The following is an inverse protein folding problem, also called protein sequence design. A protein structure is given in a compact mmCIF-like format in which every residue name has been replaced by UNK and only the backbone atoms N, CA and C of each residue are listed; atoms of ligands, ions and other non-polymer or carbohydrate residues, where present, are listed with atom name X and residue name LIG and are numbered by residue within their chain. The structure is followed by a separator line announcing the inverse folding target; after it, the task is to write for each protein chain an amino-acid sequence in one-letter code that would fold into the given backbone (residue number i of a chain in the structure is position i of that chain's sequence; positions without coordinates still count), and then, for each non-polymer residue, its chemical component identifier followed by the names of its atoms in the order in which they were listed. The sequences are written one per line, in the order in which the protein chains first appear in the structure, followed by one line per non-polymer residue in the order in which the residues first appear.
data_IF_296431533025
#
_entry.id   IF_296431533025
#
_cell.length_a   1.000
_cell.length_b   1.000
_cell.length_c   1.000
_cell.angle_alpha   90.00
_cell.angle_beta   90.00
_cell.angle_gamma   90.00
#
_symmetry.space_group_name_H-M   'P 1'
#
loop_
_entity.id
_entity.type
_entity.pdbx_description
1 polymer ?
#
# COMPACT_ATOMS: atom_id res chain seq x y z
N UNK A 1 -13.55 -4.45 -3.10
CA UNK A 1 -12.67 -3.93 -2.04
C UNK A 1 -12.68 -4.31 -1.15
N UNK A 2 -11.50 -5.19 -0.28
CA UNK A 2 -11.63 -5.93 0.91
C UNK A 2 -10.28 -5.27 1.51
N UNK A 3 -10.05 -5.79 3.38
CA UNK A 3 -9.05 -5.01 3.90
C UNK A 3 -7.89 -5.90 3.76
N UNK A 4 -8.45 -7.16 3.49
CA UNK A 4 -7.11 -8.25 3.24
C UNK A 4 -6.26 -7.85 1.71
N UNK A 5 -6.91 -7.49 1.16
CA UNK A 5 -5.65 -6.90 -0.10
C UNK A 5 -4.76 -6.08 0.02
N UNK A 6 -5.71 -5.14 0.58
CA UNK A 6 -4.75 -3.33 0.98
C UNK A 6 -3.77 -3.96 2.17
N UNK A 7 -4.07 -4.76 2.88
CA UNK A 7 -2.79 -5.19 3.52
C UNK A 7 -1.52 -6.30 2.73
N UNK A 8 -1.87 -7.12 1.98
CA UNK A 8 -0.90 -8.01 1.33
C UNK A 8 -0.32 -6.74 0.29
N UNK A 9 -1.20 -6.25 -0.11
CA UNK A 9 -0.47 -4.48 -0.85
C UNK A 9 0.48 -4.21 -0.41
N UNK A 10 0.29 -3.49 1.13
CA UNK A 10 0.86 -2.58 2.17
C UNK A 10 2.08 -3.15 2.32
N UNK A 11 1.60 -4.22 2.45
CA UNK A 11 3.10 -5.46 3.14
C UNK A 11 4.12 -5.22 2.09
N UNK A 12 3.56 -5.97 0.76
CA UNK A 12 4.27 -6.30 -0.53
C UNK A 12 5.21 -4.34 -0.80
N UNK A 13 4.52 -3.49 -0.60
CA UNK A 13 4.90 -2.19 -0.77
C UNK A 13 5.95 -2.17 0.26
N UNK A 14 6.11 -2.27 1.43
CA UNK A 14 6.82 -1.96 2.27
C UNK A 14 8.11 -3.10 2.55
N UNK A 15 8.41 -4.39 2.21
CA UNK A 15 8.96 -5.16 2.69
C UNK A 15 9.56 -5.75 1.54
N UNK A 16 8.61 -5.86 0.06
CA UNK A 16 9.21 -6.81 -0.96
C UNK A 16 8.41 -7.94 -0.85
N UNK A 17 7.63 -8.50 -0.03
CA UNK A 17 7.13 -9.56 0.22
C UNK A 17 5.73 -9.22 0.82
N UNK A 18 4.74 -10.35 0.68
CA UNK A 18 3.53 -10.79 1.04
C UNK A 18 4.01 -11.30 2.73
N UNK A 19 4.68 -11.72 3.01
CA UNK A 19 4.93 -12.26 4.73
C UNK A 19 4.95 -11.03 5.44
N UNK A 20 5.02 -10.00 5.15
CA UNK A 20 5.38 -8.98 6.40
C UNK A 20 6.81 -9.19 7.13
N UNK A 21 7.77 -10.10 6.07
CA UNK A 21 8.84 -9.90 6.61
C UNK A 21 10.18 -8.96 6.33
N UNK A 22 10.38 -7.98 7.51
CA UNK A 22 11.35 -6.74 6.89
C UNK A 22 12.88 -7.50 6.64
N UNK A 23 13.51 -7.66 5.05
CA UNK A 23 14.88 -8.25 4.95
C UNK A 23 15.48 -6.74 5.12
N UNK A 24 16.20 -7.28 5.81
CA UNK A 24 17.13 -5.47 6.35
C UNK A 24 18.88 -5.93 5.63
N UNK A 25 19.66 -4.90 5.44
CA UNK A 25 20.66 -5.41 4.64
C UNK A 25 21.67 -5.26 6.53
N UNK A 26 23.20 -5.65 6.40
CA UNK A 26 24.30 -5.97 7.45
C UNK A 26 23.92 -4.35 8.33
N UNK A 27 23.44 -3.00 7.85
CA UNK A 27 23.46 -1.82 8.17
C UNK A 27 21.92 -1.38 8.86
N UNK A 28 21.18 -2.46 8.63
CA UNK A 28 19.92 -2.62 9.41
C UNK A 28 18.68 -1.66 8.19
N UNK A 29 19.22 -1.18 7.12
CA UNK A 29 18.77 -0.83 5.85
C UNK A 29 17.07 -1.60 5.30
N UNK A 30 16.31 -1.33 5.38
CA UNK A 30 15.09 -2.02 4.82
C UNK A 30 15.61 -2.59 3.04
N UNK A 31 15.88 -3.51 2.86
CA UNK A 31 15.89 -4.25 1.45
C UNK A 31 14.89 -4.10 0.57
N UNK A 32 13.56 -2.96 0.68
CA UNK A 32 12.35 -3.11 -0.40
C UNK A 32 12.64 -2.63 -1.57
N UNK A 33 12.33 -3.72 -2.18
CA UNK A 33 12.43 -2.72 -4.13
C UNK A 33 11.94 -1.84 -4.27
N UNK A 34 10.80 -1.58 -3.73
CA UNK A 34 10.01 -0.32 -4.13
C UNK A 34 10.37 0.52 -2.62
N UNK A 35 9.73 2.18 -3.02
CA UNK A 35 10.15 3.19 -2.48
C UNK A 35 8.15 3.79 -2.27
N UNK A 36 7.61 3.50 -1.17
CA UNK A 36 6.14 4.37 -1.00
C UNK A 36 6.06 5.81 -1.24
N UNK A 37 5.67 6.24 -2.13
CA UNK A 37 5.29 7.44 -2.38
C UNK A 37 4.36 8.05 -1.37
N UNK A 38 3.50 7.34 -0.92
CA UNK A 38 2.05 7.85 0.27
C UNK A 38 2.02 7.04 0.80
N UNK A 39 2.37 7.22 1.80
CA UNK A 39 2.04 7.03 3.27
C UNK A 39 0.82 6.29 4.08
N UNK A 40 -0.29 7.04 3.67
CA UNK A 40 -1.44 6.77 3.71
C UNK A 40 -2.00 6.69 2.25
N UNK A 41 -3.08 5.42 2.46
CA UNK A 41 -3.75 4.94 1.29
C UNK A 41 -4.88 6.60 0.83
N UNK A 42 -4.93 6.60 -0.33
CA UNK A 42 -6.08 7.66 -0.82
C UNK A 42 -6.69 6.96 -1.28
N UNK A 43 -8.09 7.92 -0.85
CA UNK A 43 -9.21 7.27 -0.24
C UNK A 43 -10.11 8.25 -1.46
N UNK A 44 -11.29 7.30 -1.96
CA UNK A 44 -12.55 8.31 -2.50
C UNK A 44 -12.93 9.49 -1.87
N UNK A 45 -13.18 10.81 -2.88
CA UNK A 45 -13.66 11.87 -1.99
C UNK A 45 -15.34 11.38 -1.92
N UNK A 46 -15.57 12.59 -0.68
CA UNK A 46 -17.16 12.16 -0.24
C UNK A 46 -18.12 12.06 -1.34
N UNK A 47 -18.00 13.18 -2.78
CA UNK A 47 -18.78 13.49 -3.75
C UNK A 47 -18.88 11.94 -4.42
N UNK A 48 -17.62 11.45 -4.93
CA UNK A 48 -17.28 10.28 -5.42
C UNK A 48 -18.18 9.52 -4.87
N UNK A 49 -17.88 9.04 -3.37
CA UNK A 49 -18.75 7.89 -2.72
C UNK A 49 -19.96 8.15 -2.53
N UNK A 50 -20.52 9.17 -3.12
CA UNK A 50 -22.06 9.07 -3.93
C UNK A 50 -22.68 9.24 -4.90
N UNK A 51 -21.97 9.50 -5.85
CA UNK A 51 -22.19 9.26 -7.37
C UNK A 51 -21.88 7.82 -7.61
N UNK A 52 -20.38 6.93 -6.66
CA UNK A 52 -20.05 5.85 -7.34
C UNK A 52 -20.22 4.69 -5.82
N UNK A 53 -21.23 4.14 -5.17
CA UNK A 53 -21.11 3.95 -3.69
C UNK A 53 -19.90 2.19 -3.71
N UNK A 54 -19.42 2.23 -4.83
CA UNK A 54 -18.59 0.62 -4.88
C UNK A 54 -17.11 1.59 -4.86
N UNK A 55 -17.08 2.92 -4.64
CA UNK A 55 -15.58 3.28 -3.70
C UNK A 55 -15.15 3.65 -2.97
N UNK A 56 -16.53 3.88 -2.16
CA UNK A 56 -16.07 3.97 -0.60
C UNK A 56 -14.91 2.96 0.29
N UNK A 57 -14.49 1.66 -0.13
CA UNK A 57 -14.06 0.99 0.01
C UNK A 57 -12.86 0.63 -0.80
N UNK A 58 -12.48 1.58 -2.00
CA UNK A 58 -11.37 2.04 -2.68
C UNK A 58 -10.09 2.27 -2.24
N UNK A 59 -8.81 2.15 -2.00
CA UNK A 59 -7.59 2.54 -1.06
C UNK A 59 -6.74 2.42 -2.70
N UNK A 60 -6.05 3.61 -3.02
CA UNK A 60 -5.27 3.49 -3.87
C UNK A 60 -3.74 3.55 -2.93
N UNK A 61 -2.55 3.15 -3.22
CA UNK A 61 -1.32 3.18 -2.40
C UNK A 61 -0.25 3.25 -4.21
N UNK A 62 0.79 4.15 -4.03
CA UNK A 62 1.52 4.42 -5.17
C UNK A 62 2.61 4.15 -4.44
N UNK A 63 3.97 3.15 -5.15
CA UNK A 63 4.87 2.97 -5.01
C UNK A 63 5.91 3.28 -5.85
N UNK A 64 7.18 3.99 -6.22
CA UNK A 64 7.98 3.57 -6.91
C UNK A 64 9.19 2.49 -7.11
N UNK A 65 9.47 2.29 -8.30
CA UNK A 65 10.68 1.02 -8.26
C UNK A 65 12.02 1.84 -8.05
N UNK A 66 12.88 1.16 -6.93
CA UNK A 66 14.12 1.76 -6.46
C UNK A 66 14.97 1.42 -7.57
#
# INVERSE_FOLDING_TARGET
YHSLEDRLVKNFMKYGNFEAQPMKDFYGNLLSPLEMITRKPVEASSEEQNENPRSRSAKLRIAVKK
#
